data_IF_142525139481
#
_entry.id   IF_142525139481
#
_cell.length_a   1.000
_cell.length_b   1.000
_cell.length_c   1.000
_cell.angle_alpha   90.00
_cell.angle_beta   90.00
_cell.angle_gamma   90.00
#
_symmetry.space_group_name_H-M   'P 1'
#
loop_
_entity.id
_entity.type
_entity.pdbx_description
1 polymer ?
#
# COMPACT_ATOMS: atom_id res chain seq x y z
N UNK A 1 18.99 1.72 -12.15
CA UNK A 1 18.12 2.05 -12.65
C UNK A 1 16.83 2.17 -12.54
N UNK A 2 15.84 3.09 -11.96
CA UNK A 2 14.79 2.79 -11.18
C UNK A 2 13.27 2.09 -12.39
N UNK A 3 12.50 1.50 -11.88
CA UNK A 3 11.81 1.36 -13.32
C UNK A 3 10.08 2.34 -12.91
N UNK A 4 9.82 2.88 -13.53
CA UNK A 4 8.92 3.91 -13.48
C UNK A 4 7.95 2.94 -13.51
N UNK A 5 6.42 2.45 -13.50
CA UNK A 5 5.25 1.62 -13.69
C UNK A 5 4.38 2.44 -13.76
N UNK A 6 3.49 1.37 -14.42
CA UNK A 6 2.30 1.93 -15.26
C UNK A 6 1.18 1.22 -14.56
N UNK A 7 0.18 1.06 -14.31
CA UNK A 7 -1.26 0.92 -13.76
C UNK A 7 -0.91 -0.90 -14.80
N UNK A 8 -1.01 -1.46 -13.85
CA UNK A 8 -0.59 -3.55 -13.95
C UNK A 8 0.64 -3.65 -14.75
N UNK A 9 1.29 -3.33 -14.33
CA UNK A 9 2.91 -3.62 -14.79
C UNK A 9 3.57 -4.01 -13.41
N UNK A 10 4.83 -5.42 -13.84
CA UNK A 10 5.38 -5.81 -12.27
C UNK A 10 6.62 -5.44 -12.86
N UNK A 11 7.74 -5.70 -11.71
CA UNK A 11 9.14 -5.22 -11.90
C UNK A 11 9.69 -6.63 -10.58
N UNK A 12 10.56 -7.26 -10.96
CA UNK A 12 10.93 -7.82 -10.11
C UNK A 12 11.99 -6.95 -8.83
N UNK A 13 11.49 -7.44 -7.61
CA UNK A 13 12.52 -7.14 -6.33
C UNK A 13 13.23 -7.97 -6.28
N UNK A 14 15.05 -6.55 -6.41
CA UNK A 14 16.62 -7.40 -6.04
C UNK A 14 16.67 -7.69 -4.97
N UNK A 15 15.84 -6.86 -3.52
CA UNK A 15 16.50 -6.58 -2.16
C UNK A 15 15.37 -7.52 -1.93
N UNK A 16 15.38 -8.15 -0.50
CA UNK A 16 14.49 -8.29 0.88
C UNK A 16 13.82 -6.98 1.48
N UNK A 17 14.28 -6.37 2.10
CA UNK A 17 14.50 -5.24 2.60
C UNK A 17 14.23 -3.71 2.31
N UNK A 18 13.08 -3.96 2.36
CA UNK A 18 12.75 -2.73 1.52
C UNK A 18 11.93 -1.28 2.47
N UNK A 19 11.75 -0.10 1.33
CA UNK A 19 10.70 1.15 2.54
C UNK A 19 10.09 0.69 0.91
N UNK A 20 8.64 1.02 1.24
CA UNK A 20 7.71 1.52 0.67
C UNK A 20 7.35 2.87 1.04
N UNK A 21 7.83 4.51 0.65
CA UNK A 21 7.57 5.67 0.46
C UNK A 21 6.35 5.82 -0.41
N UNK A 22 5.62 6.61 0.46
CA UNK A 22 4.49 7.28 0.00
C UNK A 22 4.27 9.01 0.26
N UNK A 23 4.08 9.40 -1.25
CA UNK A 23 3.50 11.06 -0.85
C UNK A 23 2.22 11.41 -1.27
N UNK A 24 1.42 12.10 -0.83
CA UNK A 24 0.22 12.27 -1.38
C UNK A 24 -0.85 13.34 -1.57
N UNK A 25 0.30 14.77 -1.00
CA UNK A 25 0.01 16.06 -1.06
C UNK A 25 -0.92 15.96 0.26
N UNK A 26 -1.58 15.21 0.99
CA UNK A 26 -2.66 15.65 2.00
C UNK A 26 -2.47 14.49 3.07
N UNK A 27 -2.59 14.88 4.51
CA UNK A 27 -3.12 13.77 5.01
C UNK A 27 -3.70 12.24 4.59
N UNK A 28 -3.32 11.08 4.47
CA UNK A 28 -3.82 9.87 4.23
C UNK A 28 -3.17 8.94 5.24
N UNK A 29 -4.37 7.95 5.73
CA UNK A 29 -3.62 6.68 6.12
C UNK A 29 -3.08 5.41 5.54
N UNK A 30 -1.97 4.93 5.81
CA UNK A 30 -1.51 4.09 4.87
C UNK A 30 -0.98 2.81 5.35
N UNK A 31 -1.55 2.29 5.23
CA UNK A 31 -1.82 0.14 6.09
C UNK A 31 -1.28 -0.54 4.50
N UNK A 32 -1.06 -1.88 5.12
CA UNK A 32 -1.25 -2.65 4.18
C UNK A 32 -1.39 -3.92 5.10
N UNK A 33 -2.20 -5.00 3.87
CA UNK A 33 -3.03 -6.27 3.93
C UNK A 33 -1.75 -7.37 3.79
N UNK A 34 -1.72 -8.38 4.22
CA UNK A 34 -1.15 -9.62 4.12
C UNK A 34 -2.09 -10.63 3.67
N UNK A 35 -1.50 -11.14 2.54
CA UNK A 35 -2.48 -12.32 1.55
C UNK A 35 -1.65 -13.71 1.68
N UNK A 36 -2.37 -14.26 1.38
CA UNK A 36 -2.26 -15.90 0.91
C UNK A 36 -1.57 -15.97 -0.40
N UNK A 37 -1.47 -17.12 -1.15
CA UNK A 37 -0.83 -17.49 -2.70
C UNK A 37 -2.23 -17.20 -3.25
N UNK A 38 -3.22 -17.58 -2.60
CA UNK A 38 -4.67 -16.96 -3.49
C UNK A 38 -5.36 -15.64 -3.31
N UNK A 39 -4.30 -14.48 -2.64
CA UNK A 39 -4.93 -13.35 -2.14
C UNK A 39 -5.86 -13.41 -0.93
N UNK A 40 -5.96 -14.20 -0.56
CA UNK A 40 -6.77 -14.12 0.84
C UNK A 40 -6.33 -13.43 1.72
N UNK A 41 -7.06 -12.85 3.02
CA UNK A 41 -6.55 -12.06 4.17
C UNK A 41 -7.45 -13.19 4.84
N UNK A 42 -6.60 -13.29 6.10
CA UNK A 42 -7.27 -14.37 6.87
C UNK A 42 -7.30 -13.67 8.17
N UNK A 43 -7.67 -12.92 8.51
CA UNK A 43 -8.76 -12.41 9.34
C UNK A 43 -7.71 -10.36 9.52
N UNK A 44 -8.55 -9.60 10.19
CA UNK A 44 -7.96 -8.22 10.58
C UNK A 44 -6.39 -8.32 11.73
N UNK A 45 -5.53 -9.67 12.00
CA UNK A 45 -4.67 -10.15 12.48
C UNK A 45 -3.43 -10.31 11.45
N UNK A 46 -3.84 -9.91 10.14
CA UNK A 46 -3.13 -9.85 8.83
C UNK A 46 -3.17 -8.29 8.35
N UNK A 47 -3.14 -7.71 9.38
CA UNK A 47 -3.67 -6.09 8.35
C UNK A 47 -2.27 -5.42 9.43
N UNK A 48 -1.97 -4.74 8.90
CA UNK A 48 -1.30 -3.50 9.56
C UNK A 48 -1.99 -2.33 9.41
N UNK A 49 -1.70 -1.31 10.37
CA UNK A 49 -2.52 -0.10 10.56
C UNK A 49 -2.26 0.36 11.33
N UNK A 50 -2.20 2.10 11.55
CA UNK A 50 -1.71 2.82 12.96
C UNK A 50 -2.05 2.34 13.96
N UNK A 51 -3.97 1.78 14.03
CA UNK A 51 -3.68 1.62 15.38
C UNK A 51 -2.80 -0.02 16.13
N UNK A 52 -2.42 -1.13 15.02
CA UNK A 52 -1.62 -1.73 15.12
C UNK A 52 -0.46 -2.20 13.99
N UNK A 53 0.77 -1.22 14.01
CA UNK A 53 1.38 -0.86 13.19
C UNK A 53 2.57 -1.92 12.47
N UNK A 54 2.47 -3.00 13.15
CA UNK A 54 3.80 -3.83 13.18
C UNK A 54 2.99 -5.13 12.95
N UNK A 55 3.76 -5.76 12.01
CA UNK A 55 3.40 -7.22 11.51
C UNK A 55 4.62 -8.30 11.47
N UNK A 56 5.14 -9.78 11.38
CA UNK A 56 6.17 -10.23 11.04
C UNK A 56 6.55 -9.52 9.67
N UNK A 57 7.74 -8.98 9.40
CA UNK A 57 8.30 -8.18 8.15
C UNK A 57 7.63 -7.20 7.33
N UNK A 58 6.86 -6.43 8.58
CA UNK A 58 5.85 -5.12 8.03
C UNK A 58 6.00 -4.19 9.23
N UNK A 59 6.22 -2.80 9.23
CA UNK A 59 5.74 -1.82 9.96
C UNK A 59 5.21 -0.52 9.41
N UNK A 60 3.96 -0.07 9.29
CA UNK A 60 3.53 0.97 8.70
C UNK A 60 3.29 1.95 9.85
N UNK A 61 3.19 3.33 9.61
CA UNK A 61 3.17 4.71 10.39
C UNK A 61 1.89 4.37 10.94
N UNK A 62 2.07 5.50 12.41
CA UNK A 62 1.13 5.11 13.43
C UNK A 62 0.14 6.35 13.49
N UNK A 63 -0.05 6.85 12.45
CA UNK A 63 -0.68 8.25 12.08
C UNK A 63 -0.80 8.73 10.37
N UNK A 64 -2.24 9.49 10.52
CA UNK A 64 -2.27 9.64 8.75
C UNK A 64 -1.36 10.77 8.70
N UNK A 65 -0.44 11.16 7.16
CA UNK A 65 0.48 11.91 6.87
C UNK A 65 0.08 11.98 5.00
N UNK A 66 1.04 13.39 4.90
CA UNK A 66 0.96 13.47 3.36
C UNK A 66 2.27 12.39 2.98
N UNK A 67 3.15 12.25 3.69
CA UNK A 67 4.10 11.35 3.37
C UNK A 67 4.27 10.31 4.56
N UNK A 68 4.49 8.77 3.85
CA UNK A 68 4.75 7.88 4.20
C UNK A 68 6.06 7.02 4.34
N UNK A 69 6.56 6.15 5.28
CA UNK A 69 7.20 5.12 4.88
C UNK A 69 6.65 4.10 5.92
N UNK A 70 6.34 2.87 4.73
CA UNK A 70 6.54 1.12 5.01
C UNK A 70 7.38 0.52 4.99
N UNK A 71 8.18 0.23 6.41
CA UNK A 71 9.06 -0.71 6.52
C UNK A 71 8.83 -1.97 5.91
N UNK A 72 9.39 -3.14 5.09
CA UNK A 72 9.45 -4.40 4.79
C UNK A 72 10.39 -5.28 4.91
N UNK A 73 10.23 -6.26 5.63
CA UNK A 73 11.67 -7.09 5.66
C UNK A 73 11.06 -8.52 4.58
N UNK A 74 11.24 -8.69 3.75
CA UNK A 74 10.11 -10.08 2.52
C UNK A 74 10.65 -11.87 3.18
N UNK A 75 11.81 -11.65 3.66
CA UNK A 75 12.37 -12.58 4.06
C UNK A 75 12.32 -12.95 5.81
N UNK A 76 11.41 -12.18 6.02
CA UNK A 76 11.05 -11.98 8.14
C UNK A 76 9.57 -12.24 7.70
N UNK A 77 9.02 -12.19 6.32
CA UNK A 77 7.51 -12.32 6.26
C UNK A 77 7.34 -13.78 6.43
N UNK A 78 5.74 -14.61 7.11
CA UNK A 78 5.77 -15.61 7.44
C UNK A 78 5.53 -16.77 5.52
N UNK A 79 5.67 -17.91 5.79
CA UNK A 79 5.63 -18.55 4.75
C UNK A 79 4.13 -18.44 4.12
N UNK A 80 3.42 -18.10 4.89
CA UNK A 80 1.88 -18.16 4.17
C UNK A 80 1.78 -17.12 3.55
N UNK A 81 2.60 -16.16 3.88
CA UNK A 81 2.13 -14.39 3.43
C UNK A 81 2.90 -14.98 1.88
N UNK A 82 2.07 -14.39 0.73
CA UNK A 82 2.96 -14.29 -0.95
C UNK A 82 2.52 -13.02 -1.36
N UNK A 83 1.56 -12.17 -0.82
CA UNK A 83 1.37 -10.88 -1.59
C UNK A 83 1.19 -9.93 -0.03
N UNK A 84 1.78 -8.61 -0.03
CA UNK A 84 1.40 -7.21 0.42
C UNK A 84 1.06 -6.70 0.08
N UNK A 85 -0.35 -5.69 0.53
CA UNK A 85 -1.34 -5.06 -1.03
C UNK A 85 -1.20 -3.46 0.13
N UNK A 86 -0.48 -2.56 -0.44
CA UNK A 86 -0.85 -1.49 0.22
C UNK A 86 -1.42 -0.43 -0.21
N UNK A 87 -2.39 -0.47 1.03
CA UNK A 87 -3.96 0.52 1.88
C UNK A 87 -3.36 2.17 1.67
N UNK A 88 -4.27 3.21 1.13
CA UNK A 88 -4.32 4.24 1.12
C UNK A 88 -5.46 5.01 1.12
N UNK A 89 -6.44 5.57 2.51
CA UNK A 89 -7.24 5.71 2.79
C UNK A 89 -7.48 7.66 3.13
N UNK A 90 -8.11 8.51 2.57
CA UNK A 90 -8.13 9.44 3.26
C UNK A 90 -9.23 9.67 4.38
N UNK A 91 -8.42 10.08 5.48
CA UNK A 91 -9.38 10.42 6.84
C UNK A 91 -11.26 10.77 6.42
N UNK A 92 -11.78 10.16 7.11
CA UNK A 92 -13.48 10.21 7.03
C UNK A 92 -13.17 11.95 7.73
N UNK A 93 -14.21 12.50 6.93
CA UNK A 93 -14.60 13.88 7.28
C UNK A 93 -15.01 14.44 9.11
N UNK A 94 -15.04 13.45 9.42
CA UNK A 94 -15.54 13.89 11.18
C UNK A 94 -14.95 14.31 11.67
N UNK A 95 -13.40 15.32 11.56
CA UNK A 95 -12.80 15.60 12.64
C UNK A 95 -11.95 17.38 11.79
N UNK A 96 -11.93 17.80 10.44
CA UNK A 96 -11.10 18.81 9.66
C UNK A 96 -11.21 18.91 8.72
N UNK A 97 -10.72 19.99 7.72
CA UNK A 97 -11.46 20.40 6.67
C UNK A 97 -10.34 19.72 5.17
N UNK A 98 -10.38 18.42 5.75
CA UNK A 98 -9.41 17.59 4.53
C UNK A 98 -10.21 17.88 3.57
N UNK A 99 -9.61 17.35 1.79
CA UNK A 99 -10.15 16.93 0.93
C UNK A 99 -10.91 15.82 1.25
N UNK A 100 -11.97 15.41 0.71
CA UNK A 100 -12.96 14.43 0.94
C UNK A 100 -12.95 13.40 -0.46
N UNK A 101 -11.84 13.64 -1.57
CA UNK A 101 -11.99 12.38 -2.33
C UNK A 101 -10.03 12.94 -3.09
N UNK A 102 -9.54 11.65 -3.87
CA UNK A 102 -8.55 11.59 -4.51
C UNK A 102 -8.44 12.51 -5.57
N UNK A 103 -9.44 12.82 -6.25
CA UNK A 103 -9.44 13.57 -7.63
C UNK A 103 -9.01 14.99 -7.26
N UNK A 104 -9.35 15.19 -6.32
CA UNK A 104 -9.47 16.89 -5.35
C UNK A 104 -7.57 17.51 -5.11
N UNK A 105 -7.02 16.35 -5.27
CA UNK A 105 -5.65 16.61 -4.79
C UNK A 105 -4.56 16.01 -5.61
N UNK A 106 -3.09 16.64 -5.44
CA UNK A 106 -2.49 15.80 -6.22
C UNK A 106 -2.14 14.33 -6.35
N UNK A 107 -1.95 13.45 -7.43
CA UNK A 107 -2.11 12.32 -7.42
C UNK A 107 -0.71 11.60 -6.96
N UNK A 108 -1.45 10.27 -5.56
CA UNK A 108 -0.34 9.40 -4.74
C UNK A 108 0.78 9.04 -5.58
N UNK A 109 1.85 9.48 -5.55
CA UNK A 109 3.43 8.81 -5.63
C UNK A 109 4.09 7.62 -4.78
N UNK A 110 4.24 6.62 -5.05
CA UNK A 110 4.54 6.03 -4.47
C UNK A 110 5.61 5.16 -4.66
N UNK A 111 6.73 4.75 -3.91
CA UNK A 111 8.66 4.80 -4.46
C UNK A 111 8.55 3.19 -3.45
N UNK A 112 8.95 2.34 -3.93
CA UNK A 112 9.99 0.93 -3.57
C UNK A 112 11.34 1.65 -3.44
N UNK A 113 11.99 1.52 -2.25
CA UNK A 113 13.18 1.88 -2.46
C UNK A 113 14.24 0.49 -1.44
N UNK A 114 15.12 0.46 -1.61
CA UNK A 114 16.25 0.04 -0.62
C UNK A 114 16.34 1.00 0.47
N UNK A 115 17.28 0.22 1.61
CA UNK A 115 17.20 0.83 2.98
C UNK A 115 18.38 2.41 2.61
N UNK A 116 19.13 2.09 1.69
CA UNK A 116 19.82 3.36 1.01
C UNK A 116 19.33 4.29 0.48
N UNK A 117 17.84 4.19 -0.08
CA UNK A 117 17.30 5.44 -0.19
C UNK A 117 17.23 4.93 -2.07
N UNK A 118 18.11 4.01 -2.43
CA UNK A 118 18.13 3.87 -4.03
C UNK A 118 16.31 3.22 -4.39
N UNK A 119 16.19 4.16 -5.31
CA UNK A 119 14.45 3.43 -6.01
C UNK A 119 14.53 2.01 -7.00
N UNK A 120 13.66 1.60 -6.76
CA UNK A 120 14.19 0.25 -7.06
C UNK A 120 12.44 0.59 -8.42
N UNK A 121 11.62 0.77 -7.70
CA UNK A 121 10.53 0.95 -8.75
C UNK A 121 9.21 2.32 -8.45
N UNK A 122 9.14 2.87 -8.93
CA UNK A 122 7.71 4.02 -8.56
C UNK A 122 7.09 4.19 -9.33
N UNK A 123 5.58 4.52 -8.79
CA UNK A 123 4.56 4.54 -9.54
C UNK A 123 3.50 5.74 -9.11
N UNK A 124 3.36 6.65 -10.02
CA UNK A 124 2.22 7.86 -9.76
C UNK A 124 0.83 7.29 -9.88
N UNK A 125 0.21 7.46 -9.06
CA UNK A 125 -1.91 6.92 -9.33
C UNK A 125 -2.06 7.56 -10.07
N UNK A 126 -2.56 8.15 -10.95
CA UNK A 126 -3.01 9.11 -11.89
C UNK A 126 -4.85 8.54 -11.93
N UNK A 127 -5.72 9.08 -12.39
CA UNK A 127 -7.03 8.47 -13.28
C UNK A 127 -8.20 8.53 -11.67
N UNK A 128 -7.53 8.70 -10.05
CA UNK A 128 -8.65 9.05 -9.56
C UNK A 128 -9.33 10.17 -9.08
N UNK A 129 -10.41 10.10 -9.62
CA UNK A 129 -11.84 11.08 -8.97
C UNK A 129 -12.69 11.07 -8.04
N UNK A 130 -13.45 10.57 -8.02
CA UNK A 130 -14.02 10.08 -6.37
C UNK A 130 -14.23 9.37 -5.34
N UNK A 131 -12.73 8.72 -5.93
CA UNK A 131 -12.33 7.15 -4.86
C UNK A 131 -11.48 8.12 -3.06
N UNK A 132 -11.74 7.51 -2.13
CA UNK A 132 -11.60 7.82 -0.96
C UNK A 132 -10.76 6.91 -0.38
N UNK A 133 -10.33 5.92 -0.95
CA UNK A 133 -9.61 4.80 -0.71
C UNK A 133 -9.13 4.10 -2.26
N UNK A 134 -7.94 4.10 -2.16
CA UNK A 134 -7.00 3.03 -3.06
C UNK A 134 -6.03 2.02 -2.58
N UNK A 135 -6.01 0.87 -3.68
CA UNK A 135 -4.76 -0.06 -3.67
C UNK A 135 -3.89 0.63 -4.02
N UNK A 136 -2.52 0.65 -3.47
CA UNK A 136 -1.78 1.64 -4.48
C UNK A 136 -1.08 0.44 -5.30
N UNK A 137 -0.14 -0.34 -5.01
CA UNK A 137 0.76 -1.55 -5.13
C UNK A 137 0.86 -2.82 -4.46
N UNK A 138 1.09 -3.89 -5.07
CA UNK A 138 1.05 -4.91 -4.26
C UNK A 138 2.87 -5.84 -4.08
N UNK A 139 3.64 -6.25 -3.38
CA UNK A 139 4.24 -6.74 -2.93
C UNK A 139 3.82 -8.21 -3.52
N UNK A 140 4.13 -9.03 -4.30
CA UNK A 140 3.82 -10.43 -4.07
C UNK A 140 4.94 -11.10 -4.71
N UNK A 141 4.55 -12.46 -4.05
CA UNK A 141 6.03 -13.74 -4.22
C UNK A 141 5.59 -14.46 -5.23
N UNK A 142 6.11 -15.22 -6.68
CA UNK A 142 5.72 -16.15 -7.25
C UNK A 142 7.05 -16.67 -7.73
N UNK A 143 7.02 -17.91 -7.61
CA UNK A 143 8.15 -19.03 -8.00
C UNK A 143 9.55 -18.49 -7.24
N UNK A 144 9.15 -18.40 -6.00
CA UNK A 144 10.56 -17.87 -4.67
C UNK A 144 10.88 -16.55 -5.07
N UNK A 145 10.53 -15.91 -5.78
CA UNK A 145 10.60 -14.46 -6.14
C UNK A 145 9.43 -13.43 -6.24
N UNK A 146 9.80 -12.32 -5.12
CA UNK A 146 9.30 -11.13 -4.63
C UNK A 146 9.42 -10.26 -6.18
N UNK A 147 7.96 -9.60 -6.28
CA UNK A 147 7.79 -8.70 -7.24
C UNK A 147 6.67 -7.76 -6.80
N UNK A 148 7.15 -6.49 -7.53
CA UNK A 148 6.20 -5.52 -7.03
C UNK A 148 5.35 -5.40 -8.10
N UNK A 149 3.76 -5.28 -8.12
CA UNK A 149 2.73 -4.43 -9.02
C UNK A 149 2.18 -3.26 -8.96
N UNK A 150 2.40 -2.29 -9.98
CA UNK A 150 1.33 -1.06 -9.61
C UNK A 150 -0.27 -1.25 -10.13
N UNK A 151 -1.14 -1.49 -9.12
CA UNK A 151 -2.30 -1.25 -8.94
C UNK A 151 -2.95 -0.14 -8.90
N UNK A 152 -3.33 1.07 -8.63
CA UNK A 152 -3.87 1.78 -8.63
C UNK A 152 -5.78 2.00 -9.13
N UNK A 153 -5.89 0.47 -7.95
CA UNK A 153 -7.59 0.40 -7.62
C UNK A 153 -7.88 1.66 -6.76
N UNK A 154 -8.79 2.50 -7.04
CA UNK A 154 -9.63 3.49 -6.20
C UNK A 154 -10.92 3.11 -6.09
N UNK A 155 -11.82 3.11 -4.87
CA UNK A 155 -12.77 2.67 -4.20
C UNK A 155 -13.77 4.06 -4.11
N UNK A 156 -14.57 4.75 -4.40
CA UNK A 156 -15.36 5.42 -4.24
C UNK A 156 -16.50 5.74 -2.43
N UNK A 157 -16.96 4.18 -2.29
CA UNK A 157 -17.47 4.05 -0.89
C UNK A 157 -16.06 3.83 -0.07
N UNK A 158 -15.02 4.26 -0.69
CA UNK A 158 -14.23 4.11 0.80
C UNK A 158 -13.43 3.45 1.38
N UNK A 159 -12.61 3.75 2.67
CA UNK A 159 -11.75 2.43 2.90
C UNK A 159 -13.03 1.28 3.24
N UNK A 160 -14.04 1.66 3.91
CA UNK A 160 -15.11 -0.06 3.49
C UNK A 160 -15.49 -0.78 2.90
N UNK A 161 -15.23 -0.17 1.32
CA UNK A 161 -15.71 -0.77 0.00
C UNK A 161 -14.34 -1.53 0.12
N UNK A 162 -13.64 -0.71 0.17
CA UNK A 162 -11.76 -1.33 -0.10
C UNK A 162 -11.95 -2.61 0.96
N UNK A 163 -12.20 -2.84 1.83
CA UNK A 163 -11.89 -3.52 2.89
C UNK A 163 -12.82 -5.02 2.81
N UNK A 164 -13.95 -4.92 2.20
CA UNK A 164 -15.19 -5.98 1.66
C UNK A 164 -14.35 -6.27 0.69
N UNK A 165 -14.20 -5.77 -0.57
CA UNK A 165 -13.37 -6.06 -1.76
C UNK A 165 -11.74 -6.78 -1.14
N UNK A 166 -11.41 -6.82 0.19
CA UNK A 166 -10.32 -7.46 0.39
C UNK A 166 -10.81 -8.43 1.30
N UNK A 167 -12.15 -8.67 1.51
CA UNK A 167 -12.92 -10.06 2.61
C UNK A 167 -12.70 -9.43 3.99
N UNK A 168 -12.36 -8.78 4.44
CA UNK A 168 -12.17 -8.08 5.84
C UNK A 168 -13.49 -7.20 6.18
N UNK A 169 -13.38 -7.20 7.38
CA UNK A 169 -14.76 -6.78 8.07
C UNK A 169 -13.76 -5.17 8.13
N UNK A 170 -15.36 -4.34 7.84
CA UNK A 170 -15.03 -2.88 8.35
C UNK A 170 -14.63 -2.36 10.13
#
# INVERSE_FOLDING_TARGET
MTAELVRGQNHPLSRSRLEVRVSAGTPVVASAALGDASGRIHGVDWVAHPGAPTQPGLEVSRQAAADHRLAVDLDAMPDAVHRVSVLLALPSAGGGPGPVRFGAVAAPFVAVTGLDGTEIASYTITGLDSETAVIALELYRRQDAWKVRAIGQGYAGGLAELLTDQALPE
#
